data_IF_314507156739
#
_entry.id   IF_314507156739
#
_cell.length_a   1.000
_cell.length_b   1.000
_cell.length_c   1.000
_cell.angle_alpha   90.00
_cell.angle_beta   90.00
_cell.angle_gamma   90.00
#
_symmetry.space_group_name_H-M   'P 1'
#
loop_
_entity.id
_entity.type
_entity.pdbx_description
1 polymer ?
#
# COMPACT_ATOMS: atom_id res chain seq x y z
N UNK A 1 -20.95 39.55 -54.81
CA UNK A 1 -21.14 40.22 -53.54
C UNK A 1 -21.08 38.82 -52.38
N UNK A 2 -19.32 38.08 -52.13
CA UNK A 2 -19.08 36.97 -51.54
C UNK A 2 -19.31 37.56 -49.63
N UNK A 3 -20.18 37.26 -49.09
CA UNK A 3 -19.94 37.49 -47.84
C UNK A 3 -18.71 37.26 -47.28
N UNK A 4 -18.14 38.38 -46.27
CA UNK A 4 -17.13 38.01 -45.96
C UNK A 4 -17.06 36.86 -44.19
N UNK A 5 -16.62 36.34 -44.51
CA UNK A 5 -16.57 35.31 -43.44
C UNK A 5 -15.28 35.75 -42.84
N UNK A 6 -15.88 35.86 -40.85
CA UNK A 6 -14.85 36.52 -40.26
C UNK A 6 -13.75 35.22 -40.00
N UNK A 7 -13.80 34.25 -40.33
CA UNK A 7 -13.08 32.82 -40.17
C UNK A 7 -11.97 33.14 -41.02
N UNK A 8 -10.60 32.96 -40.91
CA UNK A 8 -9.72 32.77 -41.45
C UNK A 8 -9.74 31.13 -42.25
N UNK A 9 -9.23 31.25 -43.79
CA UNK A 9 -9.19 29.87 -44.14
C UNK A 9 -8.51 28.88 -43.75
N UNK A 10 -7.09 29.35 -42.19
CA UNK A 10 -6.77 28.23 -41.61
C UNK A 10 -7.31 28.28 -40.85
N UNK A 11 -8.27 28.84 -39.94
CA UNK A 11 -9.34 28.28 -38.93
C UNK A 11 -10.12 27.45 -39.45
N UNK A 12 -11.05 27.70 -40.46
CA UNK A 12 -12.12 26.52 -41.30
C UNK A 12 -11.03 25.40 -41.34
N UNK A 13 -10.12 25.27 -42.53
CA UNK A 13 -9.29 23.73 -41.91
C UNK A 13 -9.08 23.61 -41.05
N UNK A 14 -8.58 24.06 -40.03
CA UNK A 14 -8.39 23.64 -38.62
C UNK A 14 -9.61 22.62 -37.88
N UNK A 15 -10.45 23.84 -37.32
CA UNK A 15 -11.80 23.05 -37.81
C UNK A 15 -12.28 21.92 -38.46
N UNK A 16 -12.46 22.11 -40.01
CA UNK A 16 -13.13 20.77 -40.50
C UNK A 16 -11.59 19.13 -39.88
N UNK A 17 -10.26 19.50 -39.69
CA UNK A 17 -9.31 18.83 -39.37
C UNK A 17 -9.54 18.06 -37.84
N UNK A 18 -9.91 19.10 -37.25
CA UNK A 18 -10.42 18.96 -35.48
C UNK A 18 -11.87 17.70 -35.48
N UNK A 19 -12.43 18.63 -36.86
CA UNK A 19 -13.74 17.47 -36.63
C UNK A 19 -13.89 15.71 -37.04
N UNK A 20 -13.12 15.87 -37.94
CA UNK A 20 -12.73 14.54 -38.71
C UNK A 20 -11.83 13.49 -37.47
N UNK A 21 -10.94 14.21 -36.99
CA UNK A 21 -10.04 13.52 -35.74
C UNK A 21 -10.97 12.86 -34.82
N UNK A 22 -11.84 13.78 -34.23
CA UNK A 22 -13.32 13.75 -33.34
C UNK A 22 -13.95 12.59 -34.08
N UNK A 23 -14.71 12.70 -35.63
CA UNK A 23 -15.37 11.09 -35.91
C UNK A 23 -14.60 10.08 -36.48
N UNK A 24 -13.23 10.43 -36.46
CA UNK A 24 -12.56 9.05 -36.47
C UNK A 24 -12.12 8.41 -35.14
N UNK A 25 -12.10 8.83 -33.61
CA UNK A 25 -11.62 9.01 -32.58
C UNK A 25 -10.10 8.92 -33.01
N UNK A 26 -9.31 9.58 -33.59
CA UNK A 26 -8.26 9.80 -33.75
C UNK A 26 -7.56 11.19 -33.04
N UNK A 27 -6.98 10.50 -31.79
CA UNK A 27 -6.29 11.46 -30.53
C UNK A 27 -4.55 11.57 -31.03
N UNK A 28 -4.20 11.98 -31.14
CA UNK A 28 -2.69 12.44 -31.15
C UNK A 28 -2.49 12.06 -29.23
N UNK A 29 -1.38 11.16 -28.90
CA UNK A 29 -0.80 11.37 -27.95
C UNK A 29 -0.22 12.31 -27.31
N UNK A 30 -0.71 13.20 -26.22
CA UNK A 30 -0.52 14.19 -25.52
C UNK A 30 1.35 14.00 -25.51
N UNK A 31 2.55 15.19 -25.60
CA UNK A 31 3.39 15.04 -25.23
C UNK A 31 3.70 14.81 -24.10
N UNK A 32 3.19 15.94 -23.46
CA UNK A 32 2.54 15.76 -21.90
C UNK A 32 1.92 15.67 -20.78
N UNK A 33 1.56 14.65 -19.97
CA UNK A 33 0.51 14.29 -19.07
C UNK A 33 0.13 15.49 -18.38
N UNK A 34 -0.95 15.83 -17.45
CA UNK A 34 -1.44 16.60 -16.63
C UNK A 34 -0.83 16.39 -15.53
N UNK A 35 -0.45 17.17 -14.81
CA UNK A 35 -0.22 17.53 -13.16
C UNK A 35 -1.16 16.14 -12.66
N UNK A 36 -0.01 15.76 -11.45
CA UNK A 36 -0.85 14.67 -11.10
C UNK A 36 -1.71 15.60 -9.96
N UNK A 37 -3.17 15.60 -9.61
CA UNK A 37 -3.74 15.54 -8.48
C UNK A 37 -3.50 15.91 -7.21
N UNK A 38 -4.04 16.82 -6.94
CA UNK A 38 -3.54 17.87 -5.73
C UNK A 38 -4.02 16.50 -4.48
N UNK A 39 -5.15 16.01 -5.25
CA UNK A 39 -5.57 14.95 -4.08
C UNK A 39 -6.03 13.78 -4.93
N UNK A 40 -6.18 12.52 -4.39
CA UNK A 40 -5.48 11.23 -5.37
C UNK A 40 -6.65 10.12 -4.19
N UNK A 41 -7.93 10.39 -4.53
CA UNK A 41 -8.76 9.02 -4.10
C UNK A 41 -8.47 7.74 -4.37
N UNK A 42 -7.73 7.06 -3.18
CA UNK A 42 -7.51 5.55 -3.59
C UNK A 42 -8.44 4.50 -4.45
N UNK A 43 -9.81 4.94 -4.24
CA UNK A 43 -10.78 3.88 -4.60
C UNK A 43 -11.56 4.55 -6.19
N UNK A 44 -10.56 5.36 -6.22
CA UNK A 44 -10.13 5.85 -8.02
C UNK A 44 -9.70 5.14 -8.80
N UNK A 45 -8.56 4.69 -8.21
CA UNK A 45 -7.52 4.10 -8.63
C UNK A 45 -7.68 2.64 -9.33
N UNK A 46 -7.05 2.77 -10.57
CA UNK A 46 -7.11 1.16 -11.20
C UNK A 46 -6.07 0.17 -10.12
N UNK A 47 -6.46 -0.73 -9.43
CA UNK A 47 -6.18 -1.94 -9.06
C UNK A 47 -5.26 -2.72 -9.90
N UNK A 48 -4.14 -3.02 -9.73
CA UNK A 48 -3.01 -4.34 -9.82
C UNK A 48 -4.19 -5.14 -9.46
N UNK A 49 -3.97 -6.23 -9.70
CA UNK A 49 -4.47 -7.53 -9.54
C UNK A 49 -3.11 -8.36 -8.70
N UNK A 50 -2.52 -7.53 -7.66
CA UNK A 50 -1.52 -8.30 -7.23
C UNK A 50 -2.10 -9.36 -5.97
N UNK A 51 -1.29 -10.15 -4.99
CA UNK A 51 -1.69 -11.03 -3.95
C UNK A 51 -1.95 -10.12 -2.84
N UNK A 52 -2.57 -10.99 -1.57
CA UNK A 52 -2.78 -10.57 -0.26
C UNK A 52 -2.11 -9.55 0.43
N UNK A 53 -0.52 -9.71 0.38
CA UNK A 53 0.67 -8.48 0.57
C UNK A 53 0.48 -7.13 -0.14
N UNK A 54 0.09 -7.17 -0.69
CA UNK A 54 -0.23 -5.77 -1.69
C UNK A 54 -0.97 -4.65 -0.87
N UNK A 55 -0.76 -3.19 -1.31
CA UNK A 55 -1.09 -2.32 -0.99
C UNK A 55 -1.05 -0.82 -2.33
N UNK A 56 -2.21 -0.41 -2.37
CA UNK A 56 -1.92 0.51 -3.69
C UNK A 56 -2.08 2.06 -2.69
N UNK A 57 -1.01 2.90 -2.72
CA UNK A 57 -0.91 4.16 -1.75
C UNK A 57 -0.69 5.37 -2.53
N UNK A 58 -1.05 5.15 -4.02
CA UNK A 58 -0.98 6.78 -4.54
C UNK A 58 -0.72 5.97 -5.80
N UNK A 59 -0.28 7.33 -6.75
CA UNK A 59 -0.05 7.43 -8.22
C UNK A 59 1.69 7.84 -8.28
N UNK A 60 2.08 7.12 -9.53
CA UNK A 60 3.47 7.41 -10.07
C UNK A 60 3.56 7.98 -10.80
N UNK A 61 4.29 9.38 -11.15
CA UNK A 61 4.04 10.38 -12.77
C UNK A 61 5.73 9.46 -13.63
N UNK A 62 5.63 8.61 -14.46
CA UNK A 62 6.76 7.95 -15.07
C UNK A 62 6.88 9.30 -16.15
N UNK A 63 7.44 10.32 -16.16
CA UNK A 63 7.98 11.33 -16.86
C UNK A 63 8.47 10.86 -17.76
N UNK A 64 9.21 10.31 -18.25
CA UNK A 64 10.22 9.57 -19.41
C UNK A 64 9.03 8.29 -20.27
N UNK A 65 8.11 7.98 -19.99
CA UNK A 65 7.26 7.16 -20.59
C UNK A 65 5.68 7.73 -20.97
N UNK A 66 5.58 8.91 -20.46
CA UNK A 66 4.51 9.43 -20.22
C UNK A 66 3.54 8.51 -19.95
N UNK A 67 3.61 8.51 -18.48
CA UNK A 67 2.28 7.34 -18.12
C UNK A 67 2.23 7.81 -16.43
N UNK A 68 1.00 7.82 -15.84
CA UNK A 68 0.68 7.69 -14.58
C UNK A 68 0.34 6.26 -14.17
N UNK A 69 1.07 5.67 -12.91
CA UNK A 69 0.61 4.21 -12.87
C UNK A 69 0.19 4.06 -11.32
N UNK A 70 -0.84 3.37 -10.78
CA UNK A 70 -0.67 3.08 -9.14
C UNK A 70 0.86 2.92 -8.64
N UNK A 71 0.88 3.66 -7.47
CA UNK A 71 1.47 3.00 -6.84
C UNK A 71 1.27 1.95 -5.54
N UNK A 72 1.92 0.57 -5.99
CA UNK A 72 1.70 -0.57 -5.39
C UNK A 72 2.90 -0.95 -4.37
N UNK A 73 2.46 -1.06 -2.71
CA UNK A 73 3.49 -2.16 -2.61
C UNK A 73 3.29 -3.43 -2.32
N UNK A 74 4.30 -4.50 -2.85
CA UNK A 74 4.32 -5.90 -2.82
C UNK A 74 5.07 -6.59 -1.75
N UNK A 75 4.25 -6.53 -0.61
CA UNK A 75 5.13 -6.87 0.22
C UNK A 75 6.08 -8.59 0.07
N UNK A 76 5.25 -9.41 -0.32
CA UNK A 76 5.72 -10.75 -0.81
C UNK A 76 6.85 -10.82 -1.95
N UNK A 77 7.30 -9.31 -2.36
CA UNK A 77 8.61 -9.07 -3.32
C UNK A 77 9.51 -8.18 -2.52
N UNK A 78 9.43 -7.20 -1.90
CA UNK A 78 10.08 -6.33 -1.03
C UNK A 78 10.08 -6.60 0.44
N UNK A 79 9.55 -7.64 0.70
CA UNK A 79 9.68 -7.85 2.37
C UNK A 79 9.55 -7.04 3.38
N UNK A 80 10.31 -5.90 4.42
CA UNK A 80 9.92 -5.19 5.31
C UNK A 80 10.30 -3.75 4.50
N UNK A 81 9.54 -2.89 5.03
CA UNK A 81 9.47 -1.57 4.35
C UNK A 81 9.99 -0.42 5.37
N UNK A 82 10.87 0.81 5.29
CA UNK A 82 11.17 1.56 5.97
C UNK A 82 10.85 2.53 5.51
N UNK A 83 9.97 3.71 6.46
CA UNK A 83 9.86 5.01 6.23
C UNK A 83 10.20 5.77 7.21
N UNK A 84 10.93 6.57 5.95
CA UNK A 84 12.07 7.71 7.07
C UNK A 84 11.57 9.21 6.09
N UNK A 85 11.22 10.13 7.63
CA UNK A 85 11.14 11.37 7.21
C UNK A 85 11.04 12.38 8.29
N UNK A 86 10.89 13.38 8.36
CA UNK A 86 10.78 14.65 9.58
C UNK A 86 9.27 14.61 9.92
N UNK A 87 9.60 15.32 11.46
CA UNK A 87 8.31 15.42 11.88
C UNK A 87 7.03 15.65 11.11
N UNK A 88 5.99 15.17 10.83
CA UNK A 88 4.81 16.06 10.26
C UNK A 88 4.37 15.76 8.74
N UNK A 89 5.62 15.06 8.41
CA UNK A 89 5.80 14.83 7.17
C UNK A 89 4.80 13.75 6.48
N UNK A 90 3.42 13.15 7.42
CA UNK A 90 2.79 12.43 7.08
C UNK A 90 2.83 10.59 7.07
N UNK A 91 3.85 10.35 7.97
CA UNK A 91 4.51 8.99 8.06
C UNK A 91 3.34 8.15 8.64
N UNK A 92 2.57 8.78 9.86
CA UNK A 92 1.29 7.94 10.34
C UNK A 92 0.36 7.71 9.10
N UNK A 93 -0.04 8.85 8.55
CA UNK A 93 -0.85 8.80 7.27
C UNK A 93 -0.49 7.81 6.59
N UNK A 94 0.81 7.68 6.35
CA UNK A 94 0.92 6.46 5.26
C UNK A 94 0.60 5.22 5.26
N UNK A 95 1.38 5.21 7.08
CA UNK A 95 0.40 4.14 7.75
C UNK A 95 -0.74 3.42 7.61
N UNK A 96 -1.80 4.34 7.76
CA UNK A 96 -3.63 4.92 8.03
C UNK A 96 -3.83 4.34 6.46
N UNK A 97 -3.20 4.62 5.22
CA UNK A 97 -3.24 4.52 3.88
C UNK A 97 -2.97 3.07 3.57
N UNK A 98 -1.87 2.78 3.93
CA UNK A 98 -1.63 1.30 3.89
C UNK A 98 -2.61 0.23 4.50
N UNK A 99 -2.88 0.44 5.45
CA UNK A 99 -3.91 -0.70 6.06
C UNK A 99 -5.13 -0.61 5.48
N UNK A 100 -5.75 0.50 5.03
CA UNK A 100 -6.94 1.21 4.29
C UNK A 100 -7.21 0.17 3.19
N UNK A 101 -5.83 0.59 2.41
CA UNK A 101 -5.87 -0.14 1.50
C UNK A 101 -5.69 -1.60 1.12
N UNK A 102 -4.84 -2.41 2.50
CA UNK A 102 -4.79 -3.44 2.48
C UNK A 102 -6.16 -4.43 2.83
N UNK A 103 -6.94 -3.29 3.79
CA UNK A 103 -8.32 -4.26 4.21
C UNK A 103 -9.16 -4.15 3.45
N UNK A 104 -9.32 -2.90 2.65
CA UNK A 104 -10.32 -2.56 1.82
C UNK A 104 -10.23 -3.29 0.22
N UNK A 105 -8.86 -3.68 0.02
CA UNK A 105 -8.35 -4.01 -1.53
C UNK A 105 -8.25 -5.34 -1.56
N UNK A 106 -7.41 -5.75 -0.85
CA UNK A 106 -6.68 -6.97 -0.99
C UNK A 106 -6.98 -8.32 -0.36
N UNK A 107 -7.32 -7.86 1.40
CA UNK A 107 -7.38 -9.13 2.12
C UNK A 107 -8.67 -8.80 3.47
N UNK A 108 -9.64 -8.57 2.37
CA UNK A 108 -11.36 -8.63 3.11
C UNK A 108 -11.29 -8.82 4.49
N UNK A 109 -10.81 -10.36 5.04
CA UNK A 109 -11.07 -10.92 6.49
C UNK A 109 -9.58 -11.26 7.08
N UNK A 110 -10.36 -11.66 8.08
CA UNK A 110 -8.95 -11.94 9.13
C UNK A 110 -8.27 -13.16 8.55
N UNK A 111 -9.16 -14.08 7.93
CA UNK A 111 -8.88 -15.49 7.52
C UNK A 111 -6.95 -15.24 6.04
N UNK A 112 -7.56 -14.01 5.91
CA UNK A 112 -6.61 -13.49 4.79
C UNK A 112 -5.85 -12.39 5.31
N UNK A 113 -5.76 -11.82 6.54
CA UNK A 113 -4.70 -10.87 6.77
C UNK A 113 -4.88 -10.76 8.55
N UNK A 114 -4.09 -10.91 9.19
CA UNK A 114 -4.24 -10.38 10.51
C UNK A 114 -2.94 -9.20 10.77
N UNK A 115 -3.08 -7.90 11.38
CA UNK A 115 -2.38 -6.89 11.86
C UNK A 115 -2.18 -6.50 13.48
N UNK A 116 -0.85 -6.39 13.70
CA UNK A 116 -0.33 -6.09 14.57
C UNK A 116 0.03 -5.17 14.75
N UNK A 117 -0.38 -3.83 15.16
CA UNK A 117 0.45 -2.38 15.71
C UNK A 117 1.18 -2.33 16.78
N UNK A 118 2.00 -1.35 16.53
CA UNK A 118 3.23 -0.99 17.94
C UNK A 118 2.99 0.71 17.52
N UNK A 119 2.22 1.13 18.50
CA UNK A 119 2.62 2.61 18.04
C UNK A 119 2.92 3.68 19.17
N UNK A 120 4.40 4.04 19.06
CA UNK A 120 5.40 4.60 20.36
C UNK A 120 5.36 6.67 19.58
N UNK A 121 4.46 6.87 18.83
CA UNK A 121 4.24 7.85 18.07
C UNK A 121 3.21 8.97 19.04
N UNK A 122 2.05 8.37 19.77
CA UNK A 122 0.54 8.98 19.73
C UNK A 122 -0.23 8.62 19.59
N UNK A 123 -0.76 7.46 19.87
CA UNK A 123 -1.98 6.87 19.75
C UNK A 123 -2.57 7.21 18.76
N UNK A 124 -2.20 7.44 17.82
CA UNK A 124 -2.49 7.59 16.35
C UNK A 124 -2.92 6.09 15.77
N UNK A 125 -2.72 5.26 16.04
CA UNK A 125 -3.04 3.88 15.41
C UNK A 125 -3.89 2.63 16.18
N UNK A 126 -4.41 3.80 17.41
CA UNK A 126 -5.37 3.12 18.49
C UNK A 126 -6.54 2.70 17.76
N UNK A 127 -7.55 3.77 16.82
CA UNK A 127 -8.68 3.31 15.98
C UNK A 127 -8.04 1.78 15.15
N UNK A 128 -7.16 1.34 15.27
CA UNK A 128 -7.04 -0.12 14.33
C UNK A 128 -7.23 -1.45 15.06
N UNK A 129 -7.54 -0.76 16.75
CA UNK A 129 -8.22 -2.13 17.39
C UNK A 129 -9.76 -2.72 17.15
N UNK A 130 -10.51 -1.66 16.38
CA UNK A 130 -11.76 -1.99 16.34
C UNK A 130 -11.70 -2.51 14.61
N UNK A 131 -10.57 -2.59 14.58
CA UNK A 131 -11.07 -3.71 12.55
C UNK A 131 -10.78 -5.09 13.06
N UNK A 132 -12.03 -5.88 11.96
CA UNK A 132 -11.56 -7.28 12.75
C UNK A 132 -10.44 -8.10 12.41
N UNK A 133 -9.55 -8.09 11.85
CA UNK A 133 -7.80 -8.32 11.20
C UNK A 133 -7.30 -7.86 12.31
N UNK A 134 -7.56 -7.11 13.43
CA UNK A 134 -6.21 -6.97 14.53
C UNK A 134 -6.03 -7.46 15.41
N UNK A 135 -5.10 -8.22 15.71
CA UNK A 135 -4.67 -9.14 16.63
C UNK A 135 -4.42 -8.52 17.82
N UNK A 136 -3.53 -6.84 17.81
CA UNK A 136 -3.43 -6.44 18.92
C UNK A 136 -3.12 -5.14 18.45
N UNK A 137 -3.18 -4.17 18.99
CA UNK A 137 -2.55 -3.01 19.24
C UNK A 137 -1.86 -2.43 20.16
N UNK A 138 -0.37 -2.02 20.72
CA UNK A 138 0.65 -1.81 21.69
C UNK A 138 0.72 -0.21 22.10
N UNK A 139 0.84 0.13 22.65
CA UNK A 139 1.04 1.68 23.14
C UNK A 139 2.71 1.39 23.97
N UNK A 140 3.22 2.70 23.42
CA UNK A 140 4.47 2.97 24.49
C UNK A 140 4.39 2.57 25.81
N UNK A 141 4.07 2.83 26.62
CA UNK A 141 3.27 2.85 28.10
C UNK A 141 3.11 1.34 28.27
N UNK A 142 2.92 0.55 27.38
CA UNK A 142 2.50 -1.03 27.54
C UNK A 142 3.33 -1.76 27.67
N UNK A 143 4.59 -1.91 28.64
CA UNK A 143 5.66 -3.08 27.96
C UNK A 143 5.36 -4.35 28.48
N UNK A 144 4.21 -4.80 29.35
CA UNK A 144 4.03 -6.41 29.08
C UNK A 144 3.29 -6.42 28.32
N UNK A 145 2.32 -5.71 27.49
CA UNK A 145 1.26 -6.05 26.23
C UNK A 145 2.77 -6.28 25.50
N UNK A 146 4.10 -5.81 25.06
CA UNK A 146 5.20 -5.42 24.27
C UNK A 146 5.28 -6.86 23.96
N UNK A 147 6.18 -7.31 25.31
CA UNK A 147 6.48 -8.20 25.83
C UNK A 147 5.59 -9.88 25.17
N UNK A 148 4.38 -9.88 25.46
CA UNK A 148 3.63 -10.37 25.35
C UNK A 148 2.93 -10.42 23.96
N UNK A 149 3.32 -9.68 23.28
CA UNK A 149 3.36 -9.58 21.54
C UNK A 149 4.45 -10.11 21.07
N UNK A 150 5.30 -10.06 21.71
CA UNK A 150 6.73 -10.54 20.78
C UNK A 150 7.09 -11.83 20.87
N UNK A 151 6.68 -12.32 22.02
CA UNK A 151 6.13 -14.06 22.31
C UNK A 151 5.64 -14.76 21.39
N UNK A 152 4.10 -13.78 21.12
CA UNK A 152 3.04 -14.44 19.87
C UNK A 152 3.29 -14.31 18.76
N UNK A 153 4.30 -12.92 18.42
CA UNK A 153 4.68 -13.32 17.17
C UNK A 153 5.58 -14.58 16.61
N UNK A 154 6.29 -14.54 18.11
CA UNK A 154 7.90 -15.82 18.11
C UNK A 154 6.74 -17.16 17.62
N UNK A 155 5.47 -17.39 18.05
CA UNK A 155 5.19 -18.68 18.49
C UNK A 155 4.84 -18.69 16.83
N UNK A 156 4.33 -17.95 16.59
CA UNK A 156 3.52 -17.88 15.25
C UNK A 156 4.25 -17.82 14.18
N UNK A 157 5.53 -17.21 14.07
CA UNK A 157 6.44 -17.85 13.68
C UNK A 157 6.87 -19.01 13.20
N UNK A 158 7.30 -19.51 14.46
CA UNK A 158 7.39 -20.96 15.22
C UNK A 158 6.57 -22.21 14.50
N UNK A 159 5.48 -21.52 14.97
CA UNK A 159 3.97 -22.84 14.63
C UNK A 159 4.11 -22.62 12.38
N UNK A 160 4.26 -21.37 11.53
CA UNK A 160 4.75 -21.23 9.84
C UNK A 160 5.83 -22.03 9.59
N UNK A 161 7.07 -21.87 10.45
CA UNK A 161 8.38 -22.60 10.08
C UNK A 161 7.85 -24.39 10.17
N UNK A 162 6.96 -25.00 10.70
CA UNK A 162 6.20 -26.47 10.84
C UNK A 162 5.67 -26.53 9.80
N UNK A 163 4.74 -25.64 9.73
CA UNK A 163 3.54 -26.00 8.28
C UNK A 163 4.47 -25.82 6.72
N UNK A 164 5.13 -25.36 6.73
CA UNK A 164 5.74 -24.87 5.73
C UNK A 164 7.03 -26.32 5.48
N UNK A 165 7.29 -27.06 6.38
CA UNK A 165 8.33 -27.94 6.60
C UNK A 165 7.13 -29.24 6.18
N UNK A 166 6.48 -29.45 7.17
CA UNK A 166 5.22 -30.54 7.04
C UNK A 166 4.70 -30.32 5.42
N UNK A 167 4.38 -29.21 4.75
CA UNK A 167 3.57 -29.43 3.60
C UNK A 167 5.28 -29.07 2.65
N UNK A 168 6.39 -29.75 2.61
CA UNK A 168 7.33 -29.71 1.60
C UNK A 168 7.10 -27.67 0.91
N UNK A 169 7.20 -26.77 1.43
CA UNK A 169 7.00 -25.22 1.31
C UNK A 169 8.05 -24.81 1.92
N UNK A 170 8.72 -23.56 0.79
CA UNK A 170 10.02 -22.68 1.29
C UNK A 170 9.11 -21.23 1.45
N UNK A 171 7.93 -21.26 1.38
CA UNK A 171 7.94 -19.67 1.78
C UNK A 171 5.96 -19.56 1.92
N UNK A 172 5.42 -19.10 2.09
CA UNK A 172 4.13 -18.35 2.68
C UNK A 172 3.36 -18.00 1.14
N UNK A 173 4.75 -17.80 0.03
CA UNK A 173 3.40 -17.83 -1.72
C UNK A 173 3.51 -18.97 -2.07
N UNK A 174 4.12 -19.82 -1.92
CA UNK A 174 4.66 -21.34 -2.09
C UNK A 174 3.29 -21.96 -1.56
N UNK A 175 3.38 -21.81 0.01
CA UNK A 175 2.15 -22.59 0.55
C UNK A 175 0.98 -22.26 0.28
N UNK A 176 0.67 -20.72 0.14
CA UNK A 176 -0.78 -20.84 -0.15
C UNK A 176 -0.85 -21.46 -2.42
N UNK A 177 -0.46 -21.51 -2.69
CA UNK A 177 -0.20 -22.15 -4.07
C UNK A 177 -0.60 -23.29 -4.02
N UNK A 178 0.17 -24.08 -3.37
CA UNK A 178 0.05 -25.77 -3.57
C UNK A 178 -1.20 -26.31 -2.05
N UNK A 179 -1.17 -25.73 -0.88
CA UNK A 179 -2.17 -25.98 0.20
C UNK A 179 -3.51 -25.59 -0.27
N UNK A 180 -3.79 -24.43 -0.93
CA UNK A 180 -5.54 -23.76 -1.15
C UNK A 180 -5.77 -23.88 0.40
N UNK A 181 -5.07 -23.81 1.61
CA UNK A 181 -5.70 -23.75 2.93
C UNK A 181 -5.59 -21.54 3.08
N UNK A 182 -6.43 -21.83 3.53
CA UNK A 182 -6.50 -20.54 4.37
C UNK A 182 -5.10 -20.17 5.82
N UNK A 183 -4.11 -19.52 5.41
CA UNK A 183 -3.24 -19.07 6.11
C UNK A 183 -3.23 -17.28 6.08
N UNK A 184 -3.51 -16.57 6.88
CA UNK A 184 -3.52 -15.16 7.04
C UNK A 184 -1.96 -14.76 6.87
N UNK A 185 -1.73 -14.00 6.23
CA UNK A 185 -0.25 -13.03 6.01
C UNK A 185 -0.82 -12.10 7.63
N UNK A 186 0.25 -12.12 7.72
CA UNK A 186 0.94 -10.72 9.00
C UNK A 186 1.23 -9.72 8.85
N UNK A 187 0.83 -8.68 8.97
CA UNK A 187 1.48 -7.14 8.81
C UNK A 187 1.71 -6.66 10.27
N UNK A 188 3.32 -6.10 10.54
CA UNK A 188 3.37 -5.78 12.01
C UNK A 188 3.43 -4.01 11.64
N UNK A 189 2.94 -3.28 12.25
CA UNK A 189 3.38 -1.92 11.88
C UNK A 189 4.04 -1.61 13.23
N UNK A 190 4.81 -0.55 12.53
CA UNK A 190 5.31 0.44 13.82
C UNK A 190 5.51 1.72 13.93
N UNK A 191 4.89 2.49 14.42
CA UNK A 191 4.78 4.13 14.00
C UNK A 191 5.78 4.39 15.38
N UNK A 192 6.85 5.05 14.79
CA UNK A 192 8.05 5.74 15.50
C UNK A 192 8.86 4.69 16.03
N UNK A 193 9.78 3.66 14.99
CA UNK A 193 10.59 2.99 15.51
C UNK A 193 11.80 3.25 16.10
N UNK A 194 12.24 4.68 15.92
CA UNK A 194 13.70 5.42 16.95
C UNK A 194 13.16 5.29 18.58
N UNK A 195 11.55 5.87 18.51
CA UNK A 195 11.24 5.71 20.19
C UNK A 195 11.20 4.51 20.31
N UNK A 196 10.97 3.39 19.87
CA UNK A 196 10.73 2.01 20.21
C UNK A 196 12.06 1.30 20.63
N UNK A 197 13.01 1.43 19.83
CA UNK A 197 14.02 0.94 19.68
C UNK A 197 15.11 2.03 21.13
N UNK A 198 14.95 3.19 21.01
CA UNK A 198 15.46 3.44 22.46
C UNK A 198 15.53 3.28 23.64
N UNK A 199 13.91 3.28 23.73
CA UNK A 199 12.69 2.77 24.93
C UNK A 199 13.28 1.03 25.43
N UNK A 200 13.15 0.35 24.70
CA UNK A 200 13.09 -1.08 24.19
C UNK A 200 14.04 -1.78 23.41
N UNK A 201 15.66 -1.64 24.11
CA UNK A 201 16.25 -2.23 23.16
C UNK A 201 15.91 -3.53 23.30
N UNK A 202 16.36 -4.24 23.90
CA UNK A 202 16.24 -5.99 23.98
C UNK A 202 15.17 -6.44 23.49
N UNK A 203 13.98 -5.87 23.26
CA UNK A 203 12.34 -6.32 22.21
C UNK A 203 12.99 -5.83 21.04
N UNK A 204 13.53 -4.58 20.98
CA UNK A 204 13.15 -4.21 19.48
C UNK A 204 14.48 -5.20 18.71
N UNK A 205 15.31 -5.54 19.52
CA UNK A 205 16.53 -6.86 18.94
C UNK A 205 15.73 -7.78 18.03
N UNK A 206 14.85 -8.75 19.51
CA UNK A 206 14.22 -9.46 19.26
C UNK A 206 13.32 -9.36 17.94
N UNK A 207 12.53 -8.41 17.33
CA UNK A 207 11.77 -8.00 16.17
C UNK A 207 12.44 -7.85 15.10
N UNK A 208 13.82 -7.68 15.20
CA UNK A 208 14.68 -7.43 14.32
C UNK A 208 14.85 -9.13 13.56
N UNK A 209 15.27 -9.83 14.58
CA UNK A 209 15.31 -11.32 14.29
C UNK A 209 14.21 -11.97 13.74
N UNK A 210 12.68 -11.52 13.63
CA UNK A 210 11.60 -11.78 13.32
C UNK A 210 11.65 -11.77 11.39
#
# INVERSE_FOLDING_TARGET
SGDKSDKTQLEAVVSEIVALGQKKNVVAKPLWLDMLPEKIVLQTLEKEKKGLCSATIGLVDYVRTQEQKPLTIDFSKTGHVGLYGASGTGKTTFLQTLVYSMVCEYAYTPEELNLYAMDFGGRNLGYLSYLPHTGGVVFADDESKLSELAFVLHDIIDERKRIFADNNCGTFSDYRAICKKPLPAILVLIDNFASFRDKYMDISDSFIDI
#
